data_IF_652353656429
#
_entry.id   IF_652353656429
#
_cell.length_a   1.000
_cell.length_b   1.000
_cell.length_c   1.000
_cell.angle_alpha   90.00
_cell.angle_beta   90.00
_cell.angle_gamma   90.00
#
_symmetry.space_group_name_H-M   'P 1'
#
loop_
_entity.id
_entity.type
_entity.pdbx_description
1 polymer ?
#
# COMPACT_ATOMS: atom_id res chain seq x y z
N UNK A 1 -26.77 -39.95 41.65
CA UNK A 1 -26.32 -40.34 40.44
C UNK A 1 -25.63 -38.95 39.98
N UNK A 2 -24.24 -38.83 40.41
CA UNK A 2 -23.76 -37.52 40.07
C UNK A 2 -22.98 -37.66 39.19
N UNK A 3 -22.40 -36.53 38.44
CA UNK A 3 -21.00 -36.60 37.35
C UNK A 3 -21.76 -36.41 35.85
N UNK A 4 -21.46 -35.22 35.35
CA UNK A 4 -20.57 -34.46 35.09
C UNK A 4 -21.07 -33.26 33.60
N UNK A 5 -20.73 -32.10 34.25
CA UNK A 5 -20.76 -30.95 33.41
C UNK A 5 -20.04 -30.99 32.89
N UNK A 6 -19.69 -31.16 31.22
CA UNK A 6 -18.53 -31.23 30.44
C UNK A 6 -18.54 -29.43 29.98
N UNK A 7 -17.36 -28.78 30.63
CA UNK A 7 -17.04 -27.36 30.25
C UNK A 7 -15.91 -27.56 29.39
N UNK A 8 -16.58 -26.98 27.94
CA UNK A 8 -15.62 -26.68 26.61
C UNK A 8 -14.77 -25.39 27.03
N UNK A 9 -13.50 -25.38 27.10
CA UNK A 9 -12.65 -24.55 27.55
C UNK A 9 -12.10 -24.26 26.08
N UNK A 10 -12.91 -22.86 25.01
CA UNK A 10 -12.15 -22.82 24.33
C UNK A 10 -10.68 -21.57 24.65
N UNK A 11 -9.80 -22.70 24.66
CA UNK A 11 -9.04 -21.40 23.98
C UNK A 11 -8.49 -20.61 22.96
N UNK A 12 -8.87 -18.92 23.50
CA UNK A 12 -8.72 -17.96 22.42
C UNK A 12 -7.16 -18.06 22.12
N UNK A 13 -6.62 -18.38 21.07
CA UNK A 13 -5.86 -18.04 20.27
C UNK A 13 -5.76 -16.81 19.61
N UNK A 14 -5.62 -15.91 20.58
CA UNK A 14 -4.81 -14.18 19.72
C UNK A 14 -3.65 -14.85 19.18
N UNK A 15 -4.25 -15.17 17.58
CA UNK A 15 -3.53 -14.25 16.71
C UNK A 15 -3.14 -12.67 16.95
N UNK A 16 -1.72 -12.27 17.58
CA UNK A 16 -1.19 -11.16 17.14
C UNK A 16 -1.54 -10.46 15.64
N UNK A 17 -2.62 -9.65 15.72
CA UNK A 17 -2.32 -8.86 14.00
C UNK A 17 -0.89 -8.32 14.22
N UNK A 18 -0.45 -8.47 12.78
CA UNK A 18 1.46 -8.00 13.42
C UNK A 18 0.46 -6.35 13.57
N UNK A 19 1.41 -5.63 14.33
CA UNK A 19 1.12 -4.19 14.95
C UNK A 19 1.88 -3.46 13.73
N UNK A 20 1.24 -3.20 12.53
CA UNK A 20 2.08 -1.77 12.02
C UNK A 20 1.96 -0.65 13.02
N UNK A 21 2.99 -0.36 12.92
CA UNK A 21 3.65 1.12 13.44
C UNK A 21 3.28 2.14 12.12
N UNK A 22 2.30 2.67 13.05
CA UNK A 22 1.52 4.09 12.30
C UNK A 22 2.09 4.52 12.45
N UNK A 23 3.06 4.37 11.03
CA UNK A 23 3.97 5.71 10.31
C UNK A 23 3.00 7.13 10.90
N UNK A 24 3.96 8.14 11.09
CA UNK A 24 3.45 9.28 11.02
C UNK A 24 3.49 9.74 9.20
N UNK A 25 2.42 10.65 8.44
CA UNK A 25 2.15 10.94 7.29
C UNK A 25 3.35 11.65 7.14
N UNK A 26 3.93 10.59 6.23
CA UNK A 26 5.35 11.26 5.66
C UNK A 26 5.46 11.29 4.02
N UNK A 27 6.03 12.76 3.92
CA UNK A 27 5.55 13.66 2.70
C UNK A 27 6.63 13.09 1.62
N UNK A 28 6.59 12.26 0.25
CA UNK A 28 7.52 11.84 -0.42
C UNK A 28 7.49 13.39 -1.66
N UNK A 29 8.60 13.35 -1.75
CA UNK A 29 8.69 14.35 -3.20
C UNK A 29 8.33 13.56 -4.44
N UNK A 30 7.95 14.30 -5.47
CA UNK A 30 7.85 13.67 -7.06
C UNK A 30 9.53 13.83 -7.62
N UNK A 31 9.92 12.97 -8.28
CA UNK A 31 11.42 12.40 -8.75
C UNK A 31 12.26 11.65 -7.83
N UNK A 32 12.08 11.99 -6.55
CA UNK A 32 12.94 11.00 -5.55
C UNK A 32 12.90 9.50 -5.30
N UNK A 33 14.14 9.08 -5.08
CA UNK A 33 13.88 7.68 -5.26
C UNK A 33 12.68 7.39 -3.45
N UNK A 34 12.23 6.12 -3.60
CA UNK A 34 11.70 6.00 -2.16
C UNK A 34 11.88 4.03 -1.97
N UNK A 35 11.51 4.14 -1.06
CA UNK A 35 11.92 2.19 -0.52
C UNK A 35 10.01 1.92 -0.66
N UNK A 36 9.32 1.17 -1.23
CA UNK A 36 7.97 0.64 -0.70
C UNK A 36 8.33 -0.52 0.22
N UNK A 37 7.51 -0.78 1.34
CA UNK A 37 7.68 -1.66 1.75
C UNK A 37 6.34 -2.65 2.31
N UNK A 38 5.57 -3.63 2.14
CA UNK A 38 4.71 -4.09 2.60
C UNK A 38 4.47 -5.97 3.50
N UNK A 39 3.86 -6.42 3.75
CA UNK A 39 3.69 -7.68 4.57
C UNK A 39 2.79 -8.70 3.79
N UNK A 40 2.93 -9.82 2.77
CA UNK A 40 2.21 -10.44 2.18
C UNK A 40 1.82 -10.95 2.28
N UNK A 41 0.39 -11.57 1.79
CA UNK A 41 -0.16 -12.91 2.16
C UNK A 41 0.09 -13.78 2.61
N UNK A 42 1.92 -14.42 2.38
CA UNK A 42 2.67 -15.11 3.04
C UNK A 42 3.47 -14.64 4.36
N UNK A 43 3.12 -13.37 5.00
CA UNK A 43 3.71 -12.92 6.31
C UNK A 43 5.05 -12.88 5.81
N UNK A 44 5.58 -12.44 4.58
CA UNK A 44 7.15 -12.07 4.02
C UNK A 44 6.65 -10.65 3.88
N UNK A 45 7.79 -9.77 4.42
CA UNK A 45 8.32 -8.61 4.35
C UNK A 45 8.92 -8.39 2.74
N UNK A 46 8.06 -7.32 2.23
CA UNK A 46 8.43 -7.50 0.25
C UNK A 46 8.98 -5.61 1.04
N UNK A 47 9.62 -5.68 -0.42
CA UNK A 47 10.48 -4.19 -0.33
C UNK A 47 10.68 -3.95 -1.81
N UNK A 48 10.41 -2.82 -2.63
CA UNK A 48 10.35 -2.36 -3.35
C UNK A 48 11.25 -0.98 -3.82
N UNK A 49 12.51 -0.67 -4.49
CA UNK A 49 12.75 0.91 -4.33
C UNK A 49 12.62 1.34 -5.99
N UNK A 50 12.04 2.68 -5.98
CA UNK A 50 11.59 2.82 -7.38
C UNK A 50 11.77 4.46 -6.71
N UNK A 51 11.27 5.35 -8.19
CA UNK A 51 10.84 6.84 -7.97
C UNK A 51 9.52 7.15 -7.71
N UNK A 52 9.56 8.25 -7.09
CA UNK A 52 8.43 8.67 -6.65
C UNK A 52 7.74 9.76 -8.30
N UNK A 53 6.15 9.20 -8.27
CA UNK A 53 5.92 9.56 -9.71
C UNK A 53 5.92 9.08 -10.70
N UNK A 54 6.41 7.78 -10.64
CA UNK A 54 6.62 6.93 -11.72
C UNK A 54 5.41 7.25 -12.65
N UNK A 55 5.37 6.44 -13.73
CA UNK A 55 4.48 5.69 -14.55
C UNK A 55 4.33 4.45 -15.26
N UNK A 56 3.70 3.64 -14.43
CA UNK A 56 3.75 2.22 -15.01
C UNK A 56 2.74 1.68 -15.56
N UNK A 57 1.94 2.90 -15.73
CA UNK A 57 1.00 1.94 -16.51
C UNK A 57 -0.21 1.33 -15.93
N UNK A 58 -0.57 0.21 -16.60
CA UNK A 58 -1.68 -0.46 -16.36
C UNK A 58 -1.07 -1.95 -15.20
N UNK A 59 -1.43 -2.79 -14.53
CA UNK A 59 -0.22 -3.49 -14.08
C UNK A 59 -0.23 -4.87 -14.78
N UNK A 60 0.24 -5.75 -14.17
CA UNK A 60 0.25 -6.99 -15.04
C UNK A 60 -0.73 -7.80 -15.88
N UNK A 61 -1.91 -7.50 -14.79
CA UNK A 61 -3.29 -7.79 -15.27
C UNK A 61 -3.68 -7.67 -16.59
N UNK A 62 -3.33 -6.11 -16.71
CA UNK A 62 -3.68 -4.87 -17.62
C UNK A 62 -4.84 -4.32 -17.08
N UNK A 63 -5.13 -4.07 -15.61
CA UNK A 63 -6.24 -3.27 -15.19
C UNK A 63 -5.24 -2.21 -14.26
N UNK A 64 -6.00 -1.40 -13.69
CA UNK A 64 -5.77 -0.10 -13.22
C UNK A 64 -4.98 1.14 -13.13
N UNK A 65 -4.70 2.35 -12.72
CA UNK A 65 -3.84 3.35 -13.50
C UNK A 65 -2.71 3.35 -12.21
N UNK A 66 -1.76 2.91 -12.44
CA UNK A 66 -0.24 2.95 -11.98
C UNK A 66 0.46 3.79 -12.30
N UNK A 67 -0.25 4.96 -13.14
CA UNK A 67 0.56 6.68 -13.23
C UNK A 67 0.63 6.99 -11.60
N UNK A 68 1.87 8.17 -11.68
CA UNK A 68 2.17 9.08 -10.96
C UNK A 68 2.45 7.88 -9.18
N UNK A 69 3.04 7.38 -9.41
CA UNK A 69 3.16 6.06 -8.08
C UNK A 69 4.06 6.74 -6.87
N UNK A 70 3.48 6.27 -5.79
CA UNK A 70 3.32 7.49 -4.41
C UNK A 70 2.03 8.95 -4.33
N UNK A 71 1.46 8.92 -5.15
CA UNK A 71 0.30 9.64 -5.70
C UNK A 71 -0.38 9.44 -4.20
N UNK A 72 -1.58 9.36 -3.35
CA UNK A 72 -2.79 9.16 -2.68
C UNK A 72 -3.88 9.13 -3.85
N UNK A 73 -4.72 8.05 -3.88
CA UNK A 73 -5.55 7.91 -5.11
C UNK A 73 -5.33 6.77 -6.74
N UNK A 74 -5.96 6.78 -7.46
CA UNK A 74 -5.98 6.10 -8.44
C UNK A 74 -5.32 7.17 -9.86
N UNK A 75 -3.52 6.63 -9.88
CA UNK A 75 -3.19 7.33 -11.36
C UNK A 75 -2.94 8.89 -11.22
N UNK A 76 -2.32 9.44 -12.02
CA UNK A 76 -2.28 10.98 -12.10
C UNK A 76 -3.81 11.79 -12.43
N UNK A 77 -4.67 10.83 -12.85
CA UNK A 77 -6.08 11.34 -12.95
C UNK A 77 -7.12 10.68 -12.29
N UNK A 78 -7.02 10.05 -11.66
CA UNK A 78 -7.73 9.53 -10.44
C UNK A 78 -8.16 10.71 -9.63
N UNK A 79 -9.49 10.52 -8.73
CA UNK A 79 -10.07 12.14 -8.29
C UNK A 79 -9.29 11.63 -6.51
N UNK A 80 -8.59 12.62 -6.23
CA UNK A 80 -8.50 12.30 -4.58
C UNK A 80 -8.22 13.94 -4.31
N UNK A 81 -8.04 13.98 -3.11
CA UNK A 81 -8.11 15.77 -2.66
C UNK A 81 -6.50 16.25 -2.40
N UNK A 82 -6.53 16.74 -3.72
CA UNK A 82 -5.23 17.20 -3.74
C UNK A 82 -4.15 16.09 -4.59
N UNK A 83 -2.95 16.62 -5.21
CA UNK A 83 -2.51 15.64 -5.50
C UNK A 83 -1.01 15.33 -4.39
N UNK A 84 -1.46 14.55 -3.81
CA UNK A 84 -0.63 14.04 -2.37
C UNK A 84 0.15 13.16 -2.94
N UNK A 85 1.70 12.95 -2.27
CA UNK A 85 2.22 12.03 -2.34
C UNK A 85 3.46 11.74 -0.80
N UNK A 86 2.78 10.39 -0.57
CA UNK A 86 3.50 9.79 0.72
C UNK A 86 4.17 8.55 0.19
N UNK A 87 4.42 8.16 1.94
CA UNK A 87 5.04 6.63 1.72
C UNK A 87 4.27 5.60 1.79
N UNK A 88 2.99 5.49 2.31
CA UNK A 88 2.53 4.26 2.96
C UNK A 88 1.49 4.38 1.04
N UNK A 89 0.88 5.80 0.58
CA UNK A 89 0.50 5.72 -0.94
C UNK A 89 1.45 5.05 -2.06
N UNK A 90 2.50 5.27 -1.30
CA UNK A 90 3.87 4.66 -2.40
C UNK A 90 4.01 3.73 -2.49
N UNK A 91 3.88 2.86 -0.84
CA UNK A 91 4.04 1.39 -0.97
C UNK A 91 2.53 0.80 -1.14
N UNK A 92 1.48 1.10 -0.93
CA UNK A 92 0.33 0.34 -1.62
C UNK A 92 0.30 0.70 -3.15
N UNK A 93 0.50 1.79 -3.68
CA UNK A 93 0.75 1.42 -4.86
C UNK A 93 1.42 0.78 -5.57
N UNK A 94 2.89 0.36 -5.57
CA UNK A 94 3.92 -0.70 -5.51
C UNK A 94 3.54 -1.42 -5.20
N UNK A 95 2.73 -2.14 -4.11
CA UNK A 95 2.43 -3.06 -4.00
C UNK A 95 0.91 -4.24 -4.78
N UNK A 96 0.12 -2.66 -4.88
CA UNK A 96 -0.77 -3.16 -5.72
C UNK A 96 -0.47 -3.74 -7.42
N UNK A 97 0.59 -2.85 -7.65
CA UNK A 97 1.24 -2.80 -8.88
C UNK A 97 1.52 -4.41 -9.38
N UNK A 98 2.43 -4.69 -8.72
CA UNK A 98 3.27 -5.87 -8.88
C UNK A 98 2.15 -7.44 -8.40
N UNK A 99 1.23 -7.10 -7.04
CA UNK A 99 0.19 -8.60 -7.18
C UNK A 99 -0.89 -8.45 -8.08
N UNK A 100 -1.19 -7.22 -9.17
CA UNK A 100 -2.39 -6.92 -9.29
C UNK A 100 -3.37 -6.87 -8.29
N UNK A 101 -3.38 -5.85 -7.38
CA UNK A 101 -4.40 -6.19 -5.81
C UNK A 101 -5.37 -5.84 -6.26
N UNK A 102 -6.35 -6.10 -5.68
CA UNK A 102 -7.63 -6.24 -5.80
C UNK A 102 -9.00 -5.81 -4.81
N UNK A 103 -9.80 -5.47 -4.74
CA UNK A 103 -10.76 -5.18 -3.19
C UNK A 103 -9.81 -4.58 -1.96
N UNK A 104 -8.88 -3.81 -1.81
CA UNK A 104 -8.36 -2.73 -0.96
C UNK A 104 -8.15 -3.10 0.02
N UNK A 105 -9.13 -2.94 1.27
CA UNK A 105 -8.38 -3.49 2.59
C UNK A 105 -8.31 -5.06 2.81
N UNK A 106 -9.25 -5.21 1.90
CA UNK A 106 -9.57 -6.87 2.10
C UNK A 106 -8.58 -7.46 0.66
N UNK A 107 -7.98 -6.89 0.44
CA UNK A 107 -6.32 -7.80 -0.79
C UNK A 107 -5.57 -8.49 -0.09
N UNK A 108 -5.45 -9.97 0.14
CA UNK A 108 -4.51 -10.71 0.81
C UNK A 108 -3.01 -10.15 1.35
N UNK A 109 -2.91 -9.72 -0.26
CA UNK A 109 -1.24 -8.89 -0.44
C UNK A 109 -1.09 -7.85 0.31
N UNK A 110 -1.95 -6.64 -0.17
CA UNK A 110 -1.77 -5.49 -0.27
C UNK A 110 -3.03 -4.62 0.52
N UNK A 111 -3.71 -5.77 1.64
CA UNK A 111 -5.05 -4.58 2.16
C UNK A 111 -4.29 -3.65 3.50
N UNK A 112 -3.00 -4.64 3.74
CA UNK A 112 -2.39 -3.94 4.99
C UNK A 112 -1.78 -2.71 4.53
N UNK A 113 -1.10 -2.48 3.40
CA UNK A 113 -0.67 -1.03 2.79
C UNK A 113 -1.72 -0.03 2.16
N UNK A 114 -3.14 -1.01 1.71
CA UNK A 114 -3.89 0.02 1.86
C UNK A 114 -4.34 0.50 2.80
N UNK A 115 -5.12 -0.20 4.23
CA UNK A 115 -5.20 0.51 5.20
C UNK A 115 -4.08 1.62 6.07
N UNK A 116 -2.80 1.10 6.10
CA UNK A 116 -1.84 1.76 6.19
C UNK A 116 -1.80 3.61 5.37
N UNK A 117 -2.45 3.81 4.17
CA UNK A 117 -2.34 4.88 3.45
C UNK A 117 -4.22 5.09 3.38
N UNK A 118 -4.70 4.72 4.26
CA UNK A 118 -6.09 5.76 4.36
C UNK A 118 -5.69 7.16 5.11
N UNK A 119 -5.06 7.49 6.44
CA UNK A 119 -5.14 8.34 6.82
C UNK A 119 -4.14 9.49 5.95
N UNK A 120 -3.20 8.78 5.43
CA UNK A 120 -2.27 9.49 4.28
C UNK A 120 -3.23 10.28 3.23
N UNK A 121 -4.33 9.74 2.59
CA UNK A 121 -5.10 9.95 1.70
C UNK A 121 -6.42 11.13 2.41
N UNK A 122 -6.57 11.01 3.48
CA UNK A 122 -7.28 11.92 4.52
C UNK A 122 -6.38 13.06 4.89
N UNK A 123 -5.69 12.91 5.70
CA UNK A 123 -4.70 14.31 5.92
C UNK A 123 -3.50 14.52 5.37
N UNK A 124 -3.04 13.78 4.01
CA UNK A 124 -2.14 14.40 3.81
C UNK A 124 -1.66 15.63 2.71
N UNK A 125 -3.26 16.40 2.60
CA UNK A 125 -3.35 17.44 1.57
C UNK A 125 -2.87 18.20 3.54
N UNK A 126 -4.01 18.39 4.18
CA UNK A 126 -3.29 19.39 5.49
C UNK A 126 -1.96 18.79 5.77
N UNK A 127 -1.64 18.24 5.55
CA UNK A 127 0.18 17.99 6.03
C UNK A 127 0.82 18.51 4.78
N UNK A 128 0.65 19.08 3.86
CA UNK A 128 1.10 19.48 2.95
C UNK A 128 1.91 19.24 1.92
N UNK A 129 1.80 17.77 1.92
CA UNK A 129 2.40 16.61 0.73
C UNK A 129 1.72 16.78 -0.79
N UNK A 130 0.91 17.74 -1.42
CA UNK A 130 0.65 18.20 -2.47
C UNK A 130 1.63 18.63 -3.30
N UNK A 131 1.65 18.46 -4.29
CA UNK A 131 2.61 18.94 -5.59
C UNK A 131 2.12 18.62 -7.40
N UNK A 132 3.02 19.08 -7.97
CA UNK A 132 2.45 18.85 -9.44
C UNK A 132 2.64 17.58 -9.85
N UNK A 133 2.10 17.01 -10.78
CA UNK A 133 1.87 15.68 -11.10
C UNK A 133 2.79 15.73 -11.62
N UNK A 134 3.74 14.97 -11.88
CA UNK A 134 4.36 14.32 -13.56
C UNK A 134 3.63 14.22 -14.22
N UNK A 135 4.33 14.71 -16.10
CA UNK A 135 4.02 13.97 -17.36
C UNK A 135 5.03 13.08 -17.99
N UNK A 136 5.38 11.83 -17.41
CA UNK A 136 5.83 11.02 -17.69
C UNK A 136 5.29 9.91 -18.86
N UNK A 137 6.36 9.35 -20.19
CA UNK A 137 5.51 8.54 -20.67
C UNK A 137 5.73 6.92 -20.17
N UNK A 138 5.05 6.08 -19.90
CA UNK A 138 4.99 4.78 -19.78
C UNK A 138 6.32 3.77 -20.18
N UNK A 139 6.41 3.93 -18.54
CA UNK A 139 7.92 2.71 -18.42
C UNK A 139 7.76 1.74 -17.14
N UNK A 140 7.44 0.53 -17.87
CA UNK A 140 7.33 -0.18 -16.87
C UNK A 140 8.71 -0.84 -15.65
N UNK A 141 8.58 -0.98 -15.05
CA UNK A 141 10.01 -1.79 -13.96
C UNK A 141 10.52 -2.73 -14.82
N UNK A 142 11.93 -2.42 -14.35
CA UNK A 142 12.69 -3.88 -15.15
C UNK A 142 13.49 -4.70 -13.79
N UNK A 143 12.86 -4.37 -12.67
CA UNK A 143 13.10 -5.30 -11.08
C UNK A 143 11.50 -5.88 -10.47
N UNK A 144 11.95 -6.71 -9.61
CA UNK A 144 10.63 -7.05 -9.02
C UNK A 144 11.29 -6.74 -7.77
N UNK A 145 10.17 -7.01 -6.80
CA UNK A 145 10.05 -6.76 -5.09
C UNK A 145 11.23 -8.25 -4.79
N UNK A 146 11.64 -8.10 -3.40
CA UNK A 146 12.39 -8.63 -2.88
C UNK A 146 11.43 -9.05 -1.34
N UNK A 147 11.25 -10.20 -1.43
CA UNK A 147 10.53 -10.82 0.01
C UNK A 147 11.25 -11.93 0.74
N UNK A 148 11.20 -11.39 2.31
CA UNK A 148 12.48 -12.18 3.16
C UNK A 148 11.13 -12.87 4.31
#
# INVERSE_FOLDING_TARGET
MLGSLVVLLLASLSIASPTLEKRAITCLKVGQTATASWTNSAGKKCTFTGVVGSNYGANPSGSGDYSCNGRCGAGCSGTAIGNVYTQDCFSHDICSYFNSASGGASDPNCGAAYNAAVDDTALGFANGCSQTNPSNSVAKPNSAPVCT
#
